data_IF_521528941948
#
_entry.id   IF_521528941948
#
_cell.length_a   1.000
_cell.length_b   1.000
_cell.length_c   1.000
_cell.angle_alpha   90.00
_cell.angle_beta   90.00
_cell.angle_gamma   90.00
#
_symmetry.space_group_name_H-M   'P 1'
#
loop_
_entity.id
_entity.type
_entity.pdbx_description
1 polymer ?
#
# COMPACT_ATOMS: atom_id res chain seq x y z
N UNK A 1 10.84 13.17 -38.59
CA UNK A 1 10.10 14.30 -39.35
C UNK A 1 9.04 14.97 -38.58
N UNK A 2 7.90 13.40 -38.52
CA UNK A 2 6.87 13.26 -38.05
C UNK A 2 6.50 13.46 -36.77
N UNK A 3 8.07 13.39 -36.00
CA UNK A 3 7.80 13.63 -34.17
C UNK A 3 6.69 14.08 -33.96
N UNK A 4 7.38 15.63 -34.41
CA UNK A 4 6.60 17.02 -34.13
C UNK A 4 5.39 17.21 -34.45
N UNK A 5 5.26 16.62 -35.90
CA UNK A 5 3.73 16.84 -36.54
C UNK A 5 2.68 16.31 -35.34
N UNK A 6 2.88 14.78 -34.81
CA UNK A 6 2.33 14.35 -34.16
C UNK A 6 1.87 14.15 -32.74
N UNK A 7 3.08 15.36 -32.25
CA UNK A 7 2.56 16.21 -30.85
C UNK A 7 1.17 16.89 -30.94
N UNK A 8 0.98 17.31 -31.53
CA UNK A 8 -0.49 18.11 -31.69
C UNK A 8 -1.39 17.15 -31.72
N UNK A 9 -1.38 16.37 -32.51
CA UNK A 9 -2.56 15.20 -32.99
C UNK A 9 -2.60 14.36 -31.28
N UNK A 10 -1.36 14.20 -30.99
CA UNK A 10 -1.03 13.20 -29.61
C UNK A 10 -1.76 14.23 -28.00
N UNK A 11 -2.10 15.47 -28.26
CA UNK A 11 -2.78 16.17 -27.35
C UNK A 11 -4.29 15.86 -27.19
N UNK A 12 -4.98 15.26 -28.45
CA UNK A 12 -6.03 15.11 -28.56
C UNK A 12 -6.28 13.59 -28.30
N UNK A 13 -5.57 12.87 -28.74
CA UNK A 13 -5.92 11.04 -27.87
C UNK A 13 -5.43 10.67 -26.44
N UNK A 14 -4.44 11.41 -26.25
CA UNK A 14 -4.06 11.84 -24.68
C UNK A 14 -4.87 12.21 -24.18
N UNK A 15 -5.88 12.61 -24.25
CA UNK A 15 -7.11 13.35 -23.10
C UNK A 15 -7.32 12.20 -22.38
N UNK A 16 -7.21 12.63 -21.29
CA UNK A 16 -7.48 12.12 -19.80
C UNK A 16 -9.03 11.76 -19.50
N UNK A 17 -9.43 10.58 -19.67
CA UNK A 17 -10.85 10.26 -19.66
C UNK A 17 -11.28 9.67 -18.16
N UNK A 18 -11.39 10.80 -17.26
CA UNK A 18 -11.49 10.78 -16.02
C UNK A 18 -12.65 9.85 -15.87
N UNK A 19 -13.99 10.14 -16.01
CA UNK A 19 -14.81 8.84 -16.04
C UNK A 19 -14.31 7.36 -16.22
N UNK A 20 -13.07 7.11 -16.49
CA UNK A 20 -12.55 5.72 -16.01
C UNK A 20 -12.49 5.42 -14.93
N UNK A 21 -12.54 6.14 -13.67
CA UNK A 21 -12.14 5.74 -12.77
C UNK A 21 -13.35 5.85 -11.78
N UNK A 22 -14.82 5.43 -12.59
CA UNK A 22 -15.68 5.60 -12.31
C UNK A 22 -15.58 3.91 -12.55
N UNK A 23 -15.12 3.05 -13.38
CA UNK A 23 -14.81 1.60 -13.70
C UNK A 23 -14.09 1.02 -12.84
N UNK A 24 -14.68 -0.36 -12.36
CA UNK A 24 -13.68 -0.70 -11.39
C UNK A 24 -12.79 -1.66 -11.70
N UNK A 25 -12.51 -2.06 -12.93
CA UNK A 25 -11.24 -2.15 -13.82
C UNK A 25 -10.11 -1.26 -13.76
N UNK A 26 -10.31 -0.08 -14.11
CA UNK A 26 -9.16 0.97 -14.24
C UNK A 26 -9.00 1.87 -12.61
N UNK A 27 -10.38 1.89 -11.81
CA UNK A 27 -10.12 1.42 -10.24
C UNK A 27 -8.54 0.53 -9.50
N UNK A 28 -9.04 -0.27 -10.03
CA UNK A 28 -7.99 -1.59 -9.34
C UNK A 28 -6.47 -1.33 -9.87
N UNK A 29 -6.48 -1.04 -11.61
CA UNK A 29 -4.94 -0.19 -11.80
C UNK A 29 -4.42 0.71 -10.70
N UNK A 30 -5.60 1.78 -10.62
CA UNK A 30 -4.94 3.40 -10.27
C UNK A 30 -4.60 2.67 -8.76
N UNK A 31 -5.07 1.98 -8.03
CA UNK A 31 -5.15 1.88 -6.60
C UNK A 31 -3.69 0.88 -6.40
N UNK A 32 -3.53 -0.21 -7.61
CA UNK A 32 -1.95 -0.46 -7.64
C UNK A 32 -1.04 0.23 -7.64
N UNK A 33 -1.34 1.30 -8.53
CA UNK A 33 0.39 1.91 -8.74
C UNK A 33 -0.02 3.32 -7.68
N UNK A 34 -0.66 3.11 -7.14
CA UNK A 34 -0.91 4.10 -5.96
C UNK A 34 0.21 3.54 -4.44
N UNK A 35 -0.45 2.21 -4.35
CA UNK A 35 0.17 0.88 -3.81
C UNK A 35 1.75 1.27 -3.84
N UNK A 36 2.32 0.43 -5.48
CA UNK A 36 3.08 0.96 -5.40
C UNK A 36 4.64 1.87 -5.26
N UNK A 37 3.70 3.52 -5.27
CA UNK A 37 4.44 4.62 -5.11
C UNK A 37 4.17 4.87 -3.68
N UNK A 38 3.49 4.72 -2.83
CA UNK A 38 3.48 4.62 -1.45
C UNK A 38 4.23 3.49 -0.84
N UNK A 39 4.60 2.48 -1.25
CA UNK A 39 5.69 1.81 -0.86
C UNK A 39 6.79 1.43 -1.23
N UNK A 40 7.17 2.48 -2.59
CA UNK A 40 8.46 2.68 -2.76
C UNK A 40 8.92 4.28 -2.37
N UNK A 41 7.94 4.85 -1.28
CA UNK A 41 8.19 6.00 -0.78
C UNK A 41 8.69 5.53 0.75
N UNK A 42 7.82 4.67 1.47
CA UNK A 42 8.13 4.10 2.85
C UNK A 42 9.27 4.01 2.58
N UNK A 43 10.27 2.67 1.89
CA UNK A 43 11.60 1.99 1.74
C UNK A 43 12.47 2.83 0.71
N UNK A 44 13.53 3.52 1.56
CA UNK A 44 14.33 4.81 0.85
C UNK A 44 15.28 3.47 0.65
N UNK A 45 15.95 2.55 0.43
CA UNK A 45 16.54 1.11 0.24
C UNK A 45 16.23 1.18 -1.29
N UNK A 46 15.11 1.38 -1.62
CA UNK A 46 14.64 1.19 -2.92
C UNK A 46 14.67 2.70 -4.15
N UNK A 47 15.32 3.68 -3.11
CA UNK A 47 15.66 4.80 -3.81
C UNK A 47 16.92 4.91 -3.53
N UNK A 48 17.94 3.75 -3.83
CA UNK A 48 19.68 4.27 -3.69
C UNK A 48 19.71 5.15 -5.00
N UNK A 49 21.23 6.38 -4.68
CA UNK A 49 21.11 6.84 -6.02
C UNK A 49 22.43 6.77 -6.84
N UNK A 50 23.35 5.83 -5.87
CA UNK A 50 24.52 5.68 -6.38
C UNK A 50 24.53 3.90 -6.79
N UNK A 51 25.69 3.55 -7.49
CA UNK A 51 25.83 2.09 -7.46
C UNK A 51 26.66 1.29 -6.98
N UNK A 52 27.31 2.28 -5.83
CA UNK A 52 28.00 1.23 -5.05
C UNK A 52 27.20 0.79 -4.11
N UNK A 53 26.57 1.54 -3.62
CA UNK A 53 25.16 1.56 -2.61
C UNK A 53 24.04 0.24 -3.26
N UNK A 54 24.18 0.63 -4.03
CA UNK A 54 23.20 -1.05 -4.91
C UNK A 54 23.65 -2.30 -4.94
N UNK A 55 25.22 -1.96 -5.01
CA UNK A 55 25.99 -3.46 -4.86
C UNK A 55 26.25 -3.79 -3.49
N UNK A 56 26.16 -2.69 -2.72
CA UNK A 56 26.15 -3.20 -1.16
C UNK A 56 24.81 -3.75 -0.70
N UNK A 57 24.02 -3.40 -1.34
CA UNK A 57 22.23 -3.81 0.00
C UNK A 57 21.30 -4.49 -1.77
N UNK A 58 21.65 -4.94 -3.11
CA UNK A 58 21.44 -5.83 -3.50
C UNK A 58 22.05 -6.75 -4.27
N UNK A 59 21.66 -7.95 -3.87
CA UNK A 59 22.30 -8.88 -4.06
C UNK A 59 20.90 -9.77 -5.09
N UNK A 60 21.33 -10.39 -6.07
CA UNK A 60 20.75 -11.06 -6.63
C UNK A 60 20.47 -12.82 -6.38
N UNK A 61 19.48 -12.84 -6.68
CA UNK A 61 19.60 -14.58 -5.91
C UNK A 61 19.43 -15.81 -7.48
N UNK A 62 20.57 -16.67 -6.70
CA UNK A 62 21.23 -17.70 -8.05
C UNK A 62 20.02 -19.01 -8.02
N UNK A 63 20.28 -19.63 -8.67
CA UNK A 63 19.67 -21.06 -8.87
C UNK A 63 17.95 -21.37 -8.13
N UNK A 64 17.58 -20.17 -8.91
CA UNK A 64 15.93 -20.09 -9.79
C UNK A 64 15.47 -21.03 -11.18
N UNK A 65 14.02 -20.78 -10.56
CA UNK A 65 13.69 -21.74 -12.30
C UNK A 65 14.13 -20.60 -13.31
N UNK A 66 13.63 -21.32 -14.49
CA UNK A 66 13.86 -20.20 -15.92
C UNK A 66 12.86 -19.08 -15.79
N UNK A 67 13.14 -17.93 -16.25
CA UNK A 67 12.10 -17.38 -16.22
C UNK A 67 11.68 -16.29 -15.15
N UNK A 68 12.18 -16.63 -13.91
CA UNK A 68 12.19 -16.17 -12.16
C UNK A 68 13.46 -15.74 -12.36
N UNK A 69 13.14 -14.37 -11.71
CA UNK A 69 14.13 -13.12 -11.19
C UNK A 69 13.97 -13.03 -9.97
N UNK A 70 14.83 -13.12 -8.94
CA UNK A 70 14.63 -12.36 -7.62
C UNK A 70 16.10 -11.56 -7.03
N UNK A 71 15.66 -10.76 -6.34
CA UNK A 71 16.43 -10.11 -5.18
C UNK A 71 16.52 -9.99 -3.88
N UNK A 72 17.90 -10.36 -3.28
CA UNK A 72 17.78 -9.86 -1.77
C UNK A 72 18.07 -8.77 -1.47
N UNK A 73 17.34 -7.65 -0.54
CA UNK A 73 17.93 -6.61 -0.05
C UNK A 73 18.01 -6.21 0.93
N UNK A 74 19.36 -5.68 1.32
CA UNK A 74 19.26 -5.75 2.98
C UNK A 74 18.60 -4.35 3.52
N UNK A 75 18.28 -4.08 4.18
CA UNK A 75 17.56 -2.55 4.82
C UNK A 75 18.80 -1.94 5.92
N UNK A 76 19.93 -2.34 5.47
CA UNK A 76 20.59 -1.28 6.37
C UNK A 76 20.90 0.28 5.95
N UNK A 77 20.12 0.83 5.65
CA UNK A 77 20.27 2.21 5.26
C UNK A 77 19.53 2.92 6.30
N UNK A 78 19.96 4.37 5.97
CA UNK A 78 19.34 5.25 6.88
C UNK A 78 18.08 5.73 6.45
N UNK A 79 16.80 5.53 7.55
CA UNK A 79 15.20 5.79 7.04
C UNK A 79 14.92 4.78 7.01
N UNK A 80 15.37 3.40 6.64
CA UNK A 80 14.94 2.23 6.37
C UNK A 80 14.22 1.88 7.74
N UNK A 81 12.84 0.78 7.67
CA UNK A 81 12.06 -0.01 8.51
C UNK A 81 12.73 -1.35 8.44
N UNK A 82 12.48 -1.48 7.28
CA UNK A 82 12.85 -3.18 7.34
C UNK A 82 13.84 -3.89 7.31
N UNK A 83 14.08 -4.84 8.02
CA UNK A 83 15.65 -5.12 7.93
C UNK A 83 16.40 -5.88 6.90
N UNK A 84 15.44 -6.13 6.21
CA UNK A 84 15.45 -6.36 4.34
C UNK A 84 14.00 -6.51 3.96
N UNK A 85 14.08 -7.11 2.35
CA UNK A 85 13.42 -7.27 1.65
C UNK A 85 13.91 -8.42 0.17
N UNK A 86 12.71 -9.10 -0.18
CA UNK A 86 12.62 -10.21 -1.45
C UNK A 86 12.07 -10.12 -2.36
N UNK A 87 12.20 -9.45 -3.53
CA UNK A 87 11.88 -8.89 -4.41
C UNK A 87 11.75 -10.21 -5.37
N UNK A 88 10.73 -10.99 -5.86
CA UNK A 88 10.72 -11.90 -6.71
C UNK A 88 9.70 -11.44 -8.12
N UNK A 89 10.38 -11.69 -9.04
CA UNK A 89 9.87 -11.61 -10.79
C UNK A 89 9.29 -12.98 -11.02
N UNK A 90 8.20 -13.43 -11.62
CA UNK A 90 7.63 -14.42 -12.41
C UNK A 90 7.12 -14.58 -13.78
N UNK A 91 7.95 -14.35 -14.50
CA UNK A 91 7.67 -14.61 -15.66
C UNK A 91 7.10 -15.32 -17.04
N UNK A 92 6.65 -16.79 -15.88
CA UNK A 92 6.42 -17.86 -16.50
C UNK A 92 4.29 -17.75 -16.51
N UNK A 93 3.86 -18.39 -17.55
CA UNK A 93 2.17 -18.46 -17.25
C UNK A 93 1.78 -19.39 -16.17
N UNK A 94 2.61 -19.76 -15.15
CA UNK A 94 2.78 -20.55 -14.36
C UNK A 94 2.95 -20.31 -13.37
N UNK A 95 2.55 -20.62 -11.83
CA UNK A 95 2.92 -20.49 -10.55
C UNK A 95 4.11 -20.95 -10.23
N UNK A 96 5.23 -20.27 -9.54
CA UNK A 96 6.42 -21.11 -9.48
C UNK A 96 6.58 -21.11 -8.15
N UNK A 97 7.09 -22.11 -7.35
CA UNK A 97 7.61 -21.53 -6.16
C UNK A 97 8.87 -21.49 -5.88
N UNK A 98 9.48 -20.27 -5.02
CA UNK A 98 10.35 -19.74 -4.72
C UNK A 98 10.77 -20.23 -3.17
N UNK A 99 12.38 -20.89 -2.65
CA UNK A 99 12.94 -20.73 -1.24
C UNK A 99 12.78 -19.36 -1.06
N UNK A 100 12.49 -18.87 0.48
CA UNK A 100 13.15 -17.79 1.13
C UNK A 100 13.80 -18.39 1.78
N UNK A 101 14.92 -17.39 2.59
CA UNK A 101 15.72 -17.54 3.23
C UNK A 101 15.12 -17.89 4.95
N UNK A 102 15.55 -18.19 5.83
CA UNK A 102 14.89 -18.19 6.60
C UNK A 102 14.62 -17.14 7.96
N UNK A 103 13.26 -17.44 8.35
CA UNK A 103 12.69 -16.26 8.72
C UNK A 103 11.52 -16.20 8.43
N UNK A 104 10.31 -15.31 9.09
CA UNK A 104 8.96 -14.80 8.60
C UNK A 104 9.13 -13.91 7.45
N UNK A 105 8.19 -13.50 6.59
CA UNK A 105 8.56 -12.66 5.62
C UNK A 105 6.98 -12.29 5.46
N UNK A 106 6.63 -10.89 5.44
CA UNK A 106 5.27 -10.24 5.55
C UNK A 106 5.47 -9.45 3.98
N UNK A 107 4.54 -10.31 3.40
CA UNK A 107 3.59 -10.11 1.95
C UNK A 107 3.16 -8.61 1.65
N UNK A 108 3.79 -7.49 0.84
CA UNK A 108 3.09 -6.44 1.12
C UNK A 108 2.68 -5.92 -0.68
N UNK A 109 3.20 -6.94 -1.19
CA UNK A 109 2.83 -7.06 -2.97
C UNK A 109 2.69 -8.12 -3.69
N UNK A 110 1.58 -8.21 -3.97
CA UNK A 110 1.66 -9.53 -4.88
C UNK A 110 0.85 -8.84 -6.53
N UNK A 111 0.17 -9.98 -7.20
CA UNK A 111 -0.62 -9.93 -8.37
C UNK A 111 -1.46 -9.16 -8.67
N UNK A 112 -2.37 -8.91 -7.23
CA UNK A 112 -3.35 -8.06 -7.09
C UNK A 112 -3.38 -6.94 -6.66
N UNK A 113 -2.79 -6.61 -5.44
CA UNK A 113 -2.45 -5.62 -4.42
C UNK A 113 -1.19 -5.32 -4.20
N UNK A 114 -1.00 -4.04 -3.69
CA UNK A 114 0.07 -3.35 -3.87
C UNK A 114 -0.11 -2.56 -2.51
N UNK A 115 0.81 -2.21 -1.82
CA UNK A 115 0.76 -1.47 -0.30
C UNK A 115 1.90 -1.70 0.49
N UNK A 116 1.89 -0.51 1.37
CA UNK A 116 2.66 -0.95 2.41
C UNK A 116 2.46 -2.01 3.88
N UNK A 117 1.08 -2.30 3.76
CA UNK A 117 0.29 -3.23 5.15
C UNK A 117 0.36 -4.48 4.55
N UNK A 118 0.75 -5.28 5.79
CA UNK A 118 0.87 -6.93 4.98
C UNK A 118 -0.40 -7.54 4.75
N UNK A 119 -0.22 -7.96 3.58
CA UNK A 119 -0.81 -8.92 2.77
C UNK A 119 -1.08 -10.23 4.05
N UNK A 120 -0.12 -11.00 3.72
CA UNK A 120 -0.07 -12.53 4.30
C UNK A 120 1.28 -12.42 5.55
N UNK A 121 1.77 -13.33 6.04
CA UNK A 121 3.46 -13.67 6.57
C UNK A 121 3.36 -15.20 6.18
N UNK A 122 4.28 -15.10 5.47
CA UNK A 122 5.15 -16.75 5.22
C UNK A 122 6.06 -16.58 5.61
N UNK A 123 6.66 -18.12 5.39
CA UNK A 123 7.79 -18.51 5.78
C UNK A 123 8.46 -19.96 5.01
N UNK A 124 9.69 -20.45 4.46
CA UNK A 124 10.01 -21.27 4.16
C UNK A 124 9.87 -21.22 2.32
N UNK A 125 8.81 -21.55 1.87
CA UNK A 125 8.66 -21.02 0.48
C UNK A 125 7.92 -20.32 0.25
N UNK A 126 7.94 -19.31 -0.55
CA UNK A 126 6.77 -18.60 -1.22
C UNK A 126 6.25 -18.87 -2.86
N UNK A 127 4.68 -18.62 -2.78
CA UNK A 127 4.06 -19.10 -4.66
C UNK A 127 4.30 -17.84 -4.92
N UNK A 128 4.53 -17.57 -6.65
CA UNK A 128 4.50 -16.26 -6.80
C UNK A 128 3.82 -17.14 -8.31
N UNK A 129 2.29 -15.99 -8.32
CA UNK A 129 1.67 -16.27 -9.84
C UNK A 129 2.45 -15.86 -11.08
N UNK A 130 1.52 -16.13 -12.00
CA UNK A 130 2.14 -16.11 -13.17
C UNK A 130 1.83 -14.79 -13.71
N UNK A 131 3.25 -14.51 -14.08
CA UNK A 131 3.42 -12.99 -14.99
C UNK A 131 2.75 -12.13 -13.76
N UNK A 132 3.75 -12.05 -13.07
CA UNK A 132 3.39 -11.44 -11.83
C UNK A 132 4.93 -10.93 -10.68
N UNK A 133 4.62 -10.04 -9.82
CA UNK A 133 5.68 -9.87 -9.14
C UNK A 133 5.26 -10.05 -6.87
N UNK A 134 6.25 -10.76 -6.98
CA UNK A 134 6.13 -10.39 -5.06
C UNK A 134 6.98 -9.99 -4.65
N UNK A 135 6.69 -9.16 -3.49
CA UNK A 135 7.77 -8.34 -2.89
C UNK A 135 7.41 -8.57 -1.35
N UNK A 136 8.31 -9.15 -0.47
CA UNK A 136 8.18 -9.36 0.89
C UNK A 136 9.10 -8.73 1.63
N UNK A 137 8.59 -8.52 3.18
CA UNK A 137 9.41 -7.78 3.72
C UNK A 137 9.92 -8.40 5.15
N UNK A 138 10.93 -8.41 4.95
CA UNK A 138 11.52 -9.09 6.57
C UNK A 138 11.70 -8.07 7.56
N UNK A 139 10.92 -8.59 8.67
CA UNK A 139 10.47 -7.53 10.17
C UNK A 139 9.87 -8.23 11.16
N UNK A 140 9.72 -7.92 11.99
CA UNK A 140 9.02 -8.64 13.58
C UNK A 140 7.58 -8.45 13.40
N UNK A 141 7.19 -8.19 12.33
CA UNK A 141 5.43 -8.84 12.39
C UNK A 141 4.53 -7.66 12.65
N UNK A 142 5.39 -6.48 13.29
CA UNK A 142 5.30 -5.69 13.43
C UNK A 142 4.78 -3.71 12.34
N UNK A 143 5.11 -4.83 11.60
CA UNK A 143 5.66 -3.72 10.19
C UNK A 143 4.08 -2.43 9.94
N UNK A 144 3.51 -2.49 10.89
CA UNK A 144 2.61 -1.31 10.71
C UNK A 144 2.84 0.08 11.13
N UNK A 145 3.91 0.48 10.26
CA UNK A 145 3.41 2.19 10.45
C UNK A 145 2.55 1.86 9.41
N UNK A 146 1.06 2.07 9.50
CA UNK A 146 0.31 2.70 9.13
C UNK A 146 0.33 4.03 8.66
N UNK A 147 1.07 4.29 7.61
CA UNK A 147 0.75 5.60 7.11
C UNK A 147 -0.95 5.62 7.08
N UNK A 148 -1.30 6.57 8.45
CA UNK A 148 -2.79 6.81 8.38
C UNK A 148 -2.84 7.17 7.40
N UNK A 149 -3.98 6.59 6.47
CA UNK A 149 -4.94 6.75 5.38
C UNK A 149 -5.38 7.89 6.18
N UNK A 150 -5.05 9.09 5.41
CA UNK A 150 -5.32 10.28 5.30
C UNK A 150 -7.36 10.18 5.31
N UNK A 151 -7.94 10.31 6.37
CA UNK A 151 -9.33 10.23 6.33
C UNK A 151 -10.03 9.31 7.39
N UNK A 152 -9.42 8.63 8.33
CA UNK A 152 -9.74 8.15 9.38
C UNK A 152 -9.43 8.76 10.82
N UNK A 153 -10.70 9.19 11.04
CA UNK A 153 -9.99 9.90 12.40
C UNK A 153 -9.75 9.15 13.47
N UNK A 154 -8.70 9.16 14.60
CA UNK A 154 -8.71 7.87 15.58
C UNK A 154 -9.43 7.72 16.65
N UNK A 155 -9.38 7.04 16.96
CA UNK A 155 -10.67 6.41 17.41
C UNK A 155 -11.50 7.16 18.69
N UNK A 156 -10.63 7.30 19.17
CA UNK A 156 -10.63 8.37 20.52
C UNK A 156 -11.39 9.90 19.82
N UNK A 157 -11.32 10.03 18.65
CA UNK A 157 -12.38 10.91 18.36
C UNK A 157 -14.11 11.08 17.68
N UNK A 158 -13.64 9.51 17.94
CA UNK A 158 -15.13 8.99 17.57
C UNK A 158 -15.66 8.53 18.65
N UNK A 159 -14.82 8.44 20.05
CA UNK A 159 -15.96 8.81 21.29
C UNK A 159 -16.12 10.10 21.52
N UNK A 160 -15.12 10.79 21.32
CA UNK A 160 -15.44 12.26 21.82
C UNK A 160 -16.61 12.97 21.28
N UNK A 161 -17.01 12.24 19.81
CA UNK A 161 -18.23 12.90 19.01
C UNK A 161 -19.46 11.98 19.55
N UNK A 162 -19.80 10.66 20.12
CA UNK A 162 -20.53 10.23 20.74
C UNK A 162 -20.69 10.77 21.85
N UNK A 163 -19.92 11.67 22.79
CA UNK A 163 -20.09 12.00 23.89
C UNK A 163 -20.90 13.21 24.07
N UNK A 164 -20.33 14.34 22.66
CA UNK A 164 -20.89 15.69 22.34
C UNK A 164 -22.24 15.36 21.60
N UNK A 165 -22.47 14.29 20.93
CA UNK A 165 -23.89 14.17 20.88
C UNK A 165 -25.19 13.53 21.84
N UNK A 166 -24.36 13.05 22.78
CA UNK A 166 -25.05 12.42 23.99
C UNK A 166 -25.39 13.65 24.61
N UNK A 167 -24.02 14.78 24.91
CA UNK A 167 -24.32 16.13 25.68
C UNK A 167 -25.56 16.66 25.12
N UNK A 168 -25.77 17.08 23.75
CA UNK A 168 -26.45 17.59 23.02
C UNK A 168 -27.93 17.20 23.49
N UNK A 169 -27.99 15.80 22.60
CA UNK A 169 -29.65 15.29 23.32
C UNK A 169 -30.12 15.56 24.58
N UNK A 170 -28.92 15.39 25.72
CA UNK A 170 -29.20 15.98 27.33
C UNK A 170 -29.94 16.95 27.22
N UNK A 171 -29.40 18.03 26.90
CA UNK A 171 -29.39 19.45 26.97
C UNK A 171 -30.88 20.12 26.24
N UNK A 172 -31.27 19.48 25.27
CA UNK A 172 -32.51 19.11 24.72
C UNK A 172 -33.23 18.99 25.20
N UNK A 173 -33.15 17.76 26.00
CA UNK A 173 -34.54 17.26 26.28
C UNK A 173 -34.76 17.79 27.55
N UNK A 174 -33.77 18.32 28.50
CA UNK A 174 -33.85 19.02 29.94
C UNK A 174 -34.39 20.26 29.24
N UNK A 175 -34.02 21.13 27.62
CA UNK A 175 -34.44 22.21 27.79
C UNK A 175 -35.89 22.15 27.09
N UNK A 176 -36.54 20.70 26.49
CA UNK A 176 -37.75 21.13 26.58
C UNK A 176 -38.77 20.61 27.83
N UNK A 177 -38.42 20.38 28.31
CA UNK A 177 -38.89 19.84 29.98
C UNK A 177 -39.25 20.90 30.77
N UNK A 178 -37.82 22.29 30.58
CA UNK A 178 -38.04 23.05 31.11
C UNK A 178 -39.56 24.22 30.31
N UNK A 179 -39.81 24.15 28.98
CA UNK A 179 -40.19 24.91 28.09
C UNK A 179 -41.89 24.00 28.57
N UNK A 180 -41.84 22.77 28.81
CA UNK A 180 -43.53 22.41 28.89
C UNK A 180 -43.75 22.48 30.31
N UNK A 181 -42.86 22.84 31.39
CA UNK A 181 -43.56 23.08 32.69
C UNK A 181 -43.63 24.37 32.49
N UNK A 182 -43.49 25.06 32.15
CA UNK A 182 -43.47 26.80 32.12
C UNK A 182 -45.17 26.84 31.22
N UNK A 183 -45.50 25.81 30.79
CA UNK A 183 -46.89 26.57 29.57
C UNK A 183 -48.14 25.55 30.47
N UNK A 184 -47.72 25.01 31.71
CA UNK A 184 -49.36 24.48 32.65
C UNK A 184 -49.30 24.92 34.08
N UNK A 185 -48.73 26.27 33.83
CA UNK A 185 -48.69 27.39 34.99
C UNK A 185 -49.18 28.79 34.22
N UNK A 186 -51.15 28.71 34.06
CA UNK A 186 -51.24 29.84 33.73
C UNK A 186 -52.63 29.26 33.39
#
# INVERSE_FOLDING_TARGET
RDYYASRGLGDVYKRQKWSNLEDEQYQNVYQYYKGLIAFRKAHPVLRLDNAEDVKAHVTPVEDLDDNVVAFAITGDVDGETADGMYVIFNANNEKKEVTLPEGNWNVCINDTLAGTDTIETISGTADVDPVSALILVKGDGNGSTAIASEGTLPAWMAYVFTILVAVVIGACSVWSQKKAGKAGRK
#
